data_IF_832329359314
#
_entry.id   IF_832329359314
#
_cell.length_a   1.000
_cell.length_b   1.000
_cell.length_c   1.000
_cell.angle_alpha   90.00
_cell.angle_beta   90.00
_cell.angle_gamma   90.00
#
_symmetry.space_group_name_H-M   'P 1'
#
loop_
_entity.id
_entity.type
_entity.pdbx_description
1 polymer ?
#
# COMPACT_ATOMS: atom_id res chain seq x y z
N UNK A 1 8.66 1.66 13.84
CA UNK A 1 8.99 3.03 13.61
C UNK A 1 8.40 3.69 14.82
N UNK A 2 8.08 3.14 15.62
CA UNK A 2 7.88 4.06 16.86
C UNK A 2 8.71 4.71 17.66
N UNK A 3 10.25 4.78 17.51
CA UNK A 3 11.46 5.11 17.61
C UNK A 3 11.89 5.95 16.76
N UNK A 4 11.30 6.56 15.20
CA UNK A 4 11.80 7.31 14.23
C UNK A 4 12.62 6.64 13.47
N UNK A 5 13.21 5.62 13.52
CA UNK A 5 14.35 4.86 12.58
C UNK A 5 13.23 4.37 11.35
N UNK A 6 13.74 4.63 10.30
CA UNK A 6 13.18 3.41 9.07
C UNK A 6 13.02 1.79 8.93
N UNK A 7 12.45 1.28 8.98
CA UNK A 7 12.64 -0.46 8.90
C UNK A 7 13.74 -0.47 7.88
N UNK A 8 14.48 -1.57 7.28
CA UNK A 8 14.93 -1.77 6.39
C UNK A 8 13.85 -2.59 5.62
N UNK A 9 14.42 -3.34 4.27
CA UNK A 9 13.96 -3.99 3.33
C UNK A 9 13.67 -5.57 4.60
N UNK A 10 14.89 -6.08 5.25
CA UNK A 10 15.27 -7.35 5.99
C UNK A 10 14.32 -7.39 7.02
N UNK A 11 13.40 -5.79 7.65
CA UNK A 11 12.83 -5.39 8.83
C UNK A 11 11.02 -6.07 8.00
N UNK A 12 10.97 -5.90 6.93
CA UNK A 12 9.73 -5.89 6.45
C UNK A 12 9.28 -6.65 5.77
N UNK A 13 10.13 -8.04 5.32
CA UNK A 13 10.16 -9.33 4.65
C UNK A 13 9.25 -10.60 5.36
N UNK A 14 9.69 -10.29 6.61
CA UNK A 14 9.09 -11.95 7.22
C UNK A 14 7.39 -10.63 7.49
N UNK A 15 7.08 -9.85 7.79
CA UNK A 15 5.77 -9.04 7.40
C UNK A 15 4.87 -9.40 6.28
N UNK A 16 6.10 -8.75 5.22
CA UNK A 16 5.39 -8.80 3.89
C UNK A 16 4.83 -10.75 3.68
N UNK A 17 5.85 -11.77 4.01
CA UNK A 17 5.44 -13.32 4.17
C UNK A 17 4.41 -13.48 4.91
N UNK A 18 4.34 -12.57 5.94
CA UNK A 18 2.58 -13.36 6.91
C UNK A 18 1.35 -12.66 6.45
N UNK A 19 1.73 -11.50 6.30
CA UNK A 19 0.45 -10.65 4.87
C UNK A 19 -0.16 -11.91 3.99
N UNK A 20 0.97 -12.07 3.61
CA UNK A 20 0.77 -12.73 1.82
C UNK A 20 -0.28 -14.58 2.50
N UNK A 21 0.33 -15.00 4.04
CA UNK A 21 -0.08 -16.50 4.41
C UNK A 21 -1.64 -16.02 4.60
N UNK A 22 -1.56 -14.84 5.56
CA UNK A 22 -3.29 -14.58 6.02
C UNK A 22 -3.72 -14.37 4.98
N UNK A 23 -3.27 -13.76 3.88
CA UNK A 23 -4.53 -13.62 2.43
C UNK A 23 -4.98 -14.96 1.44
N UNK A 24 -4.00 -15.72 1.64
CA UNK A 24 -4.21 -16.70 1.27
C UNK A 24 -5.60 -17.53 2.30
N UNK A 25 -5.10 -17.52 3.87
CA UNK A 25 -5.90 -17.98 4.34
C UNK A 25 -7.04 -17.63 4.73
N UNK A 26 -7.22 -16.54 4.29
CA UNK A 26 -8.65 -16.00 4.31
C UNK A 26 -9.30 -15.00 3.42
N UNK A 27 -8.96 -15.37 1.97
CA UNK A 27 -9.65 -15.29 1.10
C UNK A 27 -11.29 -15.32 0.53
N UNK A 28 -11.77 -14.01 0.39
CA UNK A 28 -11.65 -12.61 0.46
C UNK A 28 -11.23 -12.34 1.42
N UNK A 29 -9.88 -11.46 0.80
CA UNK A 29 -9.72 -10.68 2.12
C UNK A 29 -9.04 -8.83 1.54
N UNK A 30 -8.97 -8.05 2.81
CA UNK A 30 -8.40 -6.76 1.97
C UNK A 30 -7.88 -6.43 3.06
N UNK A 31 -6.59 -5.31 2.92
CA UNK A 31 -5.69 -5.49 3.81
C UNK A 31 -5.19 -4.15 3.06
N UNK A 32 -4.45 -3.54 4.82
CA UNK A 32 -4.10 -2.05 4.57
C UNK A 32 -2.25 -2.36 4.59
N UNK A 33 -1.81 -2.03 3.55
CA UNK A 33 -0.24 -2.43 3.05
C UNK A 33 0.35 -1.44 2.58
N UNK A 34 1.93 -0.50 3.32
CA UNK A 34 2.10 0.20 2.77
C UNK A 34 2.49 -0.06 0.89
N UNK A 35 3.40 -0.69 0.81
CA UNK A 35 3.61 -1.89 -0.02
C UNK A 35 4.54 -1.18 -1.41
N UNK A 36 5.89 -0.39 -0.57
CA UNK A 36 6.39 1.18 -1.27
C UNK A 36 6.80 0.31 -2.51
N UNK A 37 7.64 -0.28 -1.88
CA UNK A 37 8.64 -1.14 -3.72
C UNK A 37 7.71 -1.89 -4.07
N UNK A 38 8.44 -2.26 -5.07
CA UNK A 38 7.72 -2.83 -6.59
C UNK A 38 7.94 -4.49 -5.67
N UNK A 39 9.37 -4.50 -5.27
CA UNK A 39 9.76 -5.68 -4.83
C UNK A 39 8.83 -6.51 -3.53
N UNK A 40 8.24 -5.94 -2.92
CA UNK A 40 7.35 -5.60 -1.77
C UNK A 40 5.84 -6.09 -2.63
N UNK A 41 5.53 -5.64 -3.59
CA UNK A 41 4.42 -5.93 -4.86
C UNK A 41 4.14 -7.46 -4.82
N UNK A 42 5.63 -7.96 -5.25
CA UNK A 42 6.21 -8.94 -5.85
C UNK A 42 6.07 -9.91 -4.81
N UNK A 43 6.39 -9.96 -3.57
CA UNK A 43 6.29 -11.15 -2.21
C UNK A 43 4.63 -10.74 -2.32
N UNK A 44 4.42 -10.07 -2.50
CA UNK A 44 2.08 -10.32 -1.99
C UNK A 44 1.76 -10.79 -3.26
N UNK A 45 2.30 -10.74 -4.60
CA UNK A 45 1.48 -11.71 -5.71
C UNK A 45 2.10 -12.93 -5.96
N UNK A 46 3.34 -13.11 -4.86
CA UNK A 46 3.59 -15.01 -4.62
C UNK A 46 4.62 -14.65 -6.05
N UNK A 47 5.35 -14.32 -6.36
CA UNK A 47 6.59 -14.03 -7.15
C UNK A 47 7.92 -14.34 -7.08
N UNK A 48 7.99 -14.36 -5.74
CA UNK A 48 9.20 -14.79 -4.82
C UNK A 48 9.27 -16.02 -4.29
N UNK A 49 8.16 -17.27 -4.91
CA UNK A 49 8.29 -18.30 -4.03
C UNK A 49 7.20 -19.26 -4.63
N UNK A 50 7.46 -20.64 -4.14
CA UNK A 50 7.36 -21.90 -4.91
C UNK A 50 5.36 -22.35 -4.50
N UNK A 51 4.91 -21.39 -3.37
CA UNK A 51 3.52 -21.79 -2.95
C UNK A 51 2.40 -21.07 -3.48
N UNK A 52 1.25 -21.91 -3.68
CA UNK A 52 0.20 -21.00 -4.02
C UNK A 52 0.24 -19.74 -3.64
N UNK A 53 -0.03 -18.54 -4.24
CA UNK A 53 -0.98 -17.32 -3.75
C UNK A 53 -2.11 -17.08 -4.33
N UNK A 54 -3.00 -16.27 -3.48
CA UNK A 54 -4.46 -15.73 -4.22
C UNK A 54 -3.91 -14.60 -5.20
N UNK A 55 -4.82 -15.03 -5.78
CA UNK A 55 -4.60 -13.47 -7.15
C UNK A 55 -4.32 -12.30 -6.33
N UNK A 56 -3.58 -11.44 -6.14
CA UNK A 56 -3.45 -10.08 -5.35
C UNK A 56 -3.64 -8.77 -6.30
N UNK A 57 -4.39 -7.99 -5.64
CA UNK A 57 -4.63 -6.28 -6.50
C UNK A 57 -4.55 -5.59 -5.37
N UNK A 58 -4.34 -4.03 -5.88
CA UNK A 58 -3.50 -3.20 -5.30
C UNK A 58 -4.57 -2.30 -5.60
N UNK A 59 -4.77 -1.45 -4.31
CA UNK A 59 -5.68 0.37 -4.34
C UNK A 59 -4.33 0.98 -4.26
N UNK A 60 -3.97 1.65 -5.13
CA UNK A 60 -2.54 2.96 -4.66
C UNK A 60 -3.43 4.43 -4.51
N UNK A 61 -3.92 4.68 -3.15
CA UNK A 61 -4.26 5.86 -3.13
C UNK A 61 -3.23 6.63 -2.84
N UNK A 62 -2.53 7.42 -4.31
CA UNK A 62 -2.43 8.48 -4.64
C UNK A 62 -2.17 10.00 -4.41
N UNK A 63 -1.54 10.86 -3.83
CA UNK A 63 -1.65 12.21 -3.47
C UNK A 63 -0.07 12.96 -3.27
N UNK A 64 -0.13 14.26 -3.49
CA UNK A 64 1.16 14.58 -3.21
C UNK A 64 1.67 14.65 -1.72
N UNK A 65 2.99 15.50 -1.99
CA UNK A 65 3.70 15.52 -0.73
C UNK A 65 2.72 16.85 0.27
N UNK A 66 2.36 17.52 -0.32
CA UNK A 66 1.98 18.87 0.41
C UNK A 66 0.30 18.44 0.57
N UNK A 67 0.06 17.56 -0.03
CA UNK A 67 -1.26 17.16 0.42
C UNK A 67 -1.75 16.77 1.54
N UNK A 68 -0.38 14.80 1.44
CA UNK A 68 -0.45 14.29 2.57
C UNK A 68 0.12 15.25 3.97
N UNK A 69 0.85 16.07 3.91
CA UNK A 69 1.86 17.12 4.55
C UNK A 69 0.15 18.13 5.57
N UNK A 70 -0.09 18.58 4.97
CA UNK A 70 -1.26 19.12 4.96
C UNK A 70 -2.50 18.45 5.78
N UNK A 71 -2.92 17.06 5.45
CA UNK A 71 -3.93 16.64 6.10
C UNK A 71 -3.21 15.97 7.32
N UNK A 72 -1.94 16.11 7.17
CA UNK A 72 -1.46 14.98 9.11
C UNK A 72 -0.97 16.09 9.78
N UNK A 73 -1.05 17.65 9.27
CA UNK A 73 -1.27 18.87 10.36
C UNK A 73 -2.31 18.77 11.18
N UNK A 74 -3.77 18.97 10.10
CA UNK A 74 -4.87 19.12 10.94
C UNK A 74 -5.30 17.72 11.60
N UNK A 75 -4.60 16.72 11.83
CA UNK A 75 -4.55 15.21 12.83
C UNK A 75 -4.33 16.08 14.44
N UNK A 76 -5.20 16.36 15.08
CA UNK A 76 -4.59 16.31 16.35
C UNK A 76 -4.21 15.37 17.19
N UNK A 77 -3.46 15.12 18.24
CA UNK A 77 -3.11 13.99 18.71
C UNK A 77 -1.88 12.94 17.83
N UNK A 78 -1.52 13.33 17.08
CA UNK A 78 -0.46 12.73 16.10
C UNK A 78 1.21 13.64 16.08
N UNK A 79 1.96 12.61 16.86
CA UNK A 79 3.37 13.28 16.79
C UNK A 79 3.81 13.36 15.26
N UNK A 80 4.03 14.70 14.91
CA UNK A 80 4.01 14.55 13.47
C UNK A 80 5.66 14.48 13.53
N UNK A 81 6.26 13.34 12.71
CA UNK A 81 7.56 13.71 12.21
C UNK A 81 7.51 13.69 10.41
N UNK A 82 7.62 15.13 10.30
CA UNK A 82 8.21 15.56 8.56
C UNK A 82 8.84 14.07 8.17
N UNK A 83 10.17 14.01 8.36
CA UNK A 83 11.32 13.69 8.05
C UNK A 83 10.75 11.59 7.42
N UNK A 84 9.59 11.27 8.57
CA UNK A 84 8.98 9.92 8.36
C UNK A 84 8.00 9.94 6.91
N UNK A 85 7.45 11.08 6.74
CA UNK A 85 6.72 11.34 5.51
C UNK A 85 7.78 11.33 4.49
N UNK A 86 8.86 12.02 4.26
CA UNK A 86 10.11 11.81 3.37
C UNK A 86 10.92 10.62 3.19
N UNK A 87 10.78 10.01 4.17
CA UNK A 87 11.38 8.21 4.06
C UNK A 87 10.29 7.77 3.37
N UNK A 88 8.96 7.88 3.48
CA UNK A 88 7.89 7.54 2.90
C UNK A 88 8.48 7.57 1.00
N UNK A 89 8.20 8.89 1.01
CA UNK A 89 8.32 9.43 -0.22
C UNK A 89 9.47 8.71 -1.14
N UNK A 90 10.48 8.46 -0.44
CA UNK A 90 11.84 8.32 -1.02
C UNK A 90 12.04 6.87 -1.32
N UNK A 91 11.12 6.32 -0.40
CA UNK A 91 11.06 4.28 -0.79
C UNK A 91 9.87 4.32 -1.88
N UNK A 92 9.38 4.63 -2.08
CA UNK A 92 7.77 5.10 -3.22
C UNK A 92 8.67 4.23 -4.40
N UNK A 93 8.46 3.39 -4.45
CA UNK A 93 8.24 3.47 -6.46
C UNK A 93 7.10 3.07 -6.68
N UNK A 94 6.40 4.33 -7.68
CA UNK A 94 4.99 4.05 -8.18
C UNK A 94 5.01 2.92 -8.59
N UNK A 95 3.62 2.37 -8.01
CA UNK A 95 2.92 0.98 -8.52
C UNK A 95 2.04 1.50 -9.96
N UNK A 96 1.71 2.66 -10.46
CA UNK A 96 1.35 3.34 -11.92
C UNK A 96 1.67 2.65 -12.75
N UNK A 97 1.27 1.78 -13.83
CA UNK A 97 1.19 0.54 -14.67
C UNK A 97 1.35 -0.68 -14.51
N UNK A 98 1.65 -1.42 -13.28
CA UNK A 98 1.70 -2.94 -13.09
C UNK A 98 0.37 -3.36 -13.29
N UNK A 99 0.65 -4.28 -13.60
CA UNK A 99 -0.51 -5.10 -13.53
C UNK A 99 -1.45 -5.43 -12.53
N UNK A 100 -2.89 -5.40 -12.37
CA UNK A 100 -3.34 -5.33 -10.91
C UNK A 100 -3.33 -4.24 -10.10
N UNK A 101 -2.98 -3.45 -10.68
CA UNK A 101 -3.16 -1.94 -9.87
C UNK A 101 -4.36 -0.78 -10.09
N UNK A 102 -5.05 -0.34 -9.51
CA UNK A 102 -5.82 0.93 -9.11
C UNK A 102 -5.48 1.97 -8.71
N UNK A 103 -5.44 3.21 -9.23
CA UNK A 103 -4.99 4.11 -9.23
C UNK A 103 -6.34 5.31 -8.18
N UNK A 104 -5.97 5.33 -7.35
CA UNK A 104 -7.52 6.57 -6.56
C UNK A 104 -6.39 7.93 -6.61
N UNK A 105 -7.16 8.65 -6.54
CA UNK A 105 -7.16 10.18 -5.56
C UNK A 105 -7.15 10.37 -4.33
N UNK A 106 -5.93 11.36 -3.38
CA UNK A 106 -6.14 11.10 -2.25
C UNK A 106 -7.26 12.35 -1.74
N UNK A 107 -6.79 12.94 -3.05
CA UNK A 107 -7.64 14.50 -2.80
C UNK A 107 -9.15 14.26 -2.70
N UNK A 108 -9.91 12.76 -3.37
CA UNK A 108 -11.16 12.57 -3.75
C UNK A 108 -11.70 12.30 -2.09
N UNK A 109 -13.28 12.51 -1.97
CA UNK A 109 -13.41 11.76 -0.60
C UNK A 109 -13.59 10.38 -0.10
N UNK A 110 -13.22 9.72 0.84
CA UNK A 110 -13.32 8.14 0.98
C UNK A 110 -14.52 7.76 0.60
N UNK A 111 -15.65 8.24 0.27
CA UNK A 111 -16.82 7.64 -0.85
C UNK A 111 -16.23 7.63 -1.96
N UNK A 112 -15.82 8.49 -2.77
CA UNK A 112 -15.32 8.48 -3.89
C UNK A 112 -14.10 7.75 -4.23
N UNK A 113 -13.63 7.63 -3.60
CA UNK A 113 -11.59 6.82 -3.42
C UNK A 113 -12.82 5.26 -3.61
N UNK A 114 -13.68 4.83 -2.45
CA UNK A 114 -14.00 3.52 -2.43
C UNK A 114 -14.91 3.38 -3.98
N UNK A 115 -15.60 3.92 -4.69
CA UNK A 115 -16.79 3.73 -5.66
C UNK A 115 -15.64 3.61 -6.47
N UNK A 116 -14.54 4.56 -6.68
CA UNK A 116 -13.74 3.94 -7.98
C UNK A 116 -12.97 3.05 -7.92
N UNK A 117 -12.37 2.30 -6.47
CA UNK A 117 -11.73 1.41 -6.56
C UNK A 117 -12.29 0.30 -6.27
N UNK A 118 -13.74 -0.07 -6.41
CA UNK A 118 -14.43 -0.86 -6.61
C UNK A 118 -14.77 -1.22 -8.54
N UNK A 119 -15.50 0.06 -9.07
CA UNK A 119 -15.13 0.18 -10.65
C UNK A 119 -14.23 -0.23 -11.23
N UNK A 120 -12.82 -0.25 -10.54
CA UNK A 120 -12.24 -0.70 -11.61
C UNK A 120 -11.42 -2.13 -11.23
N UNK A 121 -11.73 -1.92 -10.30
CA UNK A 121 -11.10 -3.43 -9.43
C UNK A 121 -12.41 -4.36 -10.84
N UNK A 122 -13.58 -3.79 -10.75
CA UNK A 122 -14.39 -5.20 -11.86
C UNK A 122 -13.77 -5.56 -12.82
N UNK A 123 -12.96 -4.21 -13.28
CA UNK A 123 -12.84 -4.55 -14.57
C UNK A 123 -11.37 -5.09 -14.81
N UNK A 124 -10.70 -5.28 -14.01
CA UNK A 124 -9.61 -6.22 -13.63
C UNK A 124 -9.67 -7.44 -13.15
N UNK A 125 -10.62 -7.42 -12.45
CA UNK A 125 -11.00 -8.85 -11.75
C UNK A 125 -11.89 -10.13 -12.58
N UNK A 126 -12.39 -9.54 -13.31
CA UNK A 126 -12.82 -9.98 -14.50
C UNK A 126 -12.02 -10.88 -15.43
#
# INVERSE_FOLDING_TARGET
MSSGQPLTDADREPWLALIRKTGTEKVPVVMACSALKRHYRDILRGKNGTEKAPRTYFVYIKGSREVLLDRMQKRQGHFFKVDMLDSQFEALESPEGEEGVVTVPLEDSTQAQVEKAKDELVKIVA
#
